data_IF_795742436980
#
_entry.id   IF_795742436980
#
_cell.length_a   1.000
_cell.length_b   1.000
_cell.length_c   1.000
_cell.angle_alpha   90.00
_cell.angle_beta   90.00
_cell.angle_gamma   90.00
#
_symmetry.space_group_name_H-M   'P 1'
#
loop_
_entity.id
_entity.type
_entity.pdbx_description
1 polymer ?
#
# COMPACT_ATOMS: atom_id res chain seq x y z
N UNK A 1 36.53 -23.43 9.47
CA UNK A 1 35.91 -23.93 8.97
C UNK A 1 34.97 -22.89 8.65
N UNK A 2 34.93 -22.40 7.02
CA UNK A 2 34.09 -20.93 7.15
C UNK A 2 33.28 -22.20 5.50
N UNK A 3 31.68 -21.59 6.02
CA UNK A 3 30.77 -22.29 4.33
C UNK A 3 30.68 -21.12 4.38
N UNK A 4 31.21 -20.44 3.28
CA UNK A 4 30.30 -19.69 2.29
C UNK A 4 28.95 -20.34 1.33
N UNK A 5 27.83 -19.79 1.99
CA UNK A 5 27.01 -19.84 0.80
C UNK A 5 26.60 -18.71 -0.17
N UNK A 6 27.06 -18.42 -1.36
CA UNK A 6 27.03 -17.70 -1.85
C UNK A 6 25.43 -17.63 -2.58
N UNK A 7 24.79 -16.47 -2.27
CA UNK A 7 23.04 -16.45 -2.78
C UNK A 7 23.13 -15.26 -3.91
N UNK A 8 23.34 -15.47 -5.27
CA UNK A 8 22.68 -14.86 -5.91
C UNK A 8 21.39 -14.56 -6.40
N UNK A 9 21.44 -12.96 -6.24
CA UNK A 9 20.05 -11.95 -6.68
C UNK A 9 18.56 -12.51 -6.07
N UNK A 10 17.78 -11.65 -5.40
CA UNK A 10 16.38 -11.32 -4.96
C UNK A 10 16.14 -10.63 -6.11
N UNK A 11 15.34 -10.98 -6.97
CA UNK A 11 14.29 -10.54 -8.17
C UNK A 11 12.82 -11.33 -8.69
N UNK A 12 12.05 -10.31 -8.42
CA UNK A 12 10.33 -11.21 -8.56
C UNK A 12 10.02 -11.61 -7.55
N UNK A 13 8.88 -11.04 -6.91
CA UNK A 13 7.90 -11.43 -6.28
C UNK A 13 6.63 -12.27 -6.93
N UNK A 14 7.16 -13.60 -7.81
CA UNK A 14 6.02 -14.29 -8.23
C UNK A 14 5.05 -15.04 -7.32
N UNK A 15 3.43 -14.83 -7.14
CA UNK A 15 2.29 -15.50 -6.71
C UNK A 15 2.56 -16.81 -6.97
N UNK A 16 2.53 -17.81 -6.02
CA UNK A 16 2.23 -19.21 -6.08
C UNK A 16 1.85 -19.70 -6.75
N UNK A 17 2.33 -19.97 -7.98
CA UNK A 17 1.77 -21.19 -8.82
C UNK A 17 0.27 -22.03 -8.04
N UNK A 18 -0.76 -22.13 -8.29
CA UNK A 18 -1.91 -23.19 -8.26
C UNK A 18 -1.12 -24.74 -8.42
N UNK A 19 -0.44 -25.09 -9.28
CA UNK A 19 0.21 -26.12 -9.31
C UNK A 19 0.90 -26.74 -8.03
N UNK A 20 2.10 -25.37 -7.40
CA UNK A 20 2.54 -25.74 -6.25
C UNK A 20 1.66 -26.09 -4.96
N UNK A 21 0.47 -25.25 -4.96
CA UNK A 21 -0.50 -25.57 -4.22
C UNK A 21 -0.94 -26.76 -3.97
N UNK A 22 -1.04 -27.67 -4.83
CA UNK A 22 -1.73 -29.35 -4.68
C UNK A 22 -0.41 -29.67 -3.77
N UNK A 23 0.54 -29.68 -4.10
CA UNK A 23 1.97 -30.12 -3.39
C UNK A 23 2.15 -30.09 -2.53
N UNK A 24 2.17 -28.55 -2.18
CA UNK A 24 2.45 -27.53 -0.44
C UNK A 24 0.72 -28.11 0.43
N UNK A 25 -0.48 -28.09 -0.12
CA UNK A 25 -1.16 -28.93 0.40
C UNK A 25 -1.32 -30.19 1.08
N UNK A 26 -0.64 -31.40 -0.18
CA UNK A 26 -0.42 -32.52 0.42
C UNK A 26 0.72 -32.64 1.63
N UNK A 27 2.01 -31.56 1.35
CA UNK A 27 2.95 -31.66 1.95
C UNK A 27 2.35 -31.15 3.38
N UNK A 28 1.64 -30.12 3.79
CA UNK A 28 1.17 -29.60 4.99
C UNK A 28 0.02 -30.18 5.54
N UNK A 29 -0.57 -31.06 4.59
CA UNK A 29 -2.12 -32.17 5.56
C UNK A 29 -0.71 -33.04 5.49
N UNK A 30 0.16 -33.74 4.98
CA UNK A 30 1.55 -34.80 5.74
C UNK A 30 2.03 -34.25 6.98
N UNK A 31 2.18 -33.15 6.96
CA UNK A 31 3.03 -32.26 8.03
C UNK A 31 2.21 -32.66 9.37
N UNK A 32 0.76 -32.58 8.92
CA UNK A 32 -0.37 -32.70 10.73
C UNK A 32 -0.74 -34.36 10.82
N UNK A 33 -0.49 -34.67 11.33
CA UNK A 33 -1.33 -36.24 11.21
C UNK A 33 -2.73 -35.95 11.93
N UNK A 34 -3.93 -36.63 10.91
CA UNK A 34 -5.38 -36.09 11.79
C UNK A 34 -5.62 -36.41 12.45
N UNK A 35 -4.98 -38.16 13.45
CA UNK A 35 -5.20 -38.21 14.27
C UNK A 35 -4.26 -37.96 15.49
N UNK A 36 -3.20 -37.97 15.69
CA UNK A 36 -2.24 -37.40 16.43
C UNK A 36 -1.95 -35.77 16.65
N UNK A 37 -1.84 -34.83 16.08
CA UNK A 37 -1.72 -33.67 15.60
C UNK A 37 0.34 -33.90 15.33
N UNK A 38 0.43 -32.80 15.43
CA UNK A 38 2.01 -31.98 16.00
C UNK A 38 2.28 -32.39 17.34
N UNK A 39 3.05 -33.82 17.45
CA UNK A 39 3.22 -34.20 18.89
C UNK A 39 4.57 -33.46 19.47
N UNK A 40 4.38 -32.89 20.38
CA UNK A 40 5.39 -32.13 21.04
C UNK A 40 6.46 -30.88 21.51
N UNK A 41 5.26 -29.98 20.73
CA UNK A 41 5.52 -28.11 21.15
C UNK A 41 4.17 -27.93 21.34
N UNK A 42 2.98 -28.36 21.35
CA UNK A 42 1.44 -27.52 21.48
C UNK A 42 1.62 -27.21 22.68
N UNK A 43 1.62 -27.18 24.05
CA UNK A 43 0.81 -27.06 25.40
C UNK A 43 1.93 -25.48 25.18
N UNK A 44 3.38 -25.60 25.27
CA UNK A 44 3.61 -23.97 25.29
C UNK A 44 3.42 -22.80 24.83
N UNK A 45 3.16 -23.04 23.36
CA UNK A 45 2.60 -22.41 22.55
C UNK A 45 1.23 -21.99 22.88
N UNK A 46 -0.02 -23.30 22.94
CA UNK A 46 -1.03 -22.56 23.18
C UNK A 46 -1.23 -22.01 24.69
N UNK A 47 -0.52 -22.00 25.69
CA UNK A 47 -0.34 -20.96 27.08
C UNK A 47 0.51 -19.89 26.87
N UNK A 48 0.87 -19.93 25.60
CA UNK A 48 1.65 -17.88 25.48
C UNK A 48 0.15 -17.49 24.67
N UNK A 49 -0.32 -18.23 23.60
CA UNK A 49 -1.79 -17.80 22.75
C UNK A 49 -2.59 -17.45 23.62
N UNK A 50 -2.66 -18.24 24.50
CA UNK A 50 -4.25 -18.05 25.68
C UNK A 50 -3.52 -16.57 26.29
N UNK A 51 -2.51 -16.46 27.46
CA UNK A 51 -2.15 -15.49 27.95
C UNK A 51 -2.65 -14.21 27.45
N UNK A 52 -2.19 -14.41 25.67
CA UNK A 52 -1.65 -13.09 25.35
C UNK A 52 -3.49 -12.63 24.65
N UNK A 53 -4.40 -13.52 24.22
CA UNK A 53 -5.73 -13.32 24.06
C UNK A 53 -6.58 -12.85 25.32
N UNK A 54 -6.23 -13.33 26.28
CA UNK A 54 -6.79 -12.84 27.67
C UNK A 54 -6.39 -11.53 27.95
N UNK A 55 -5.15 -11.08 27.66
CA UNK A 55 -4.78 -9.72 28.15
C UNK A 55 -5.18 -8.75 26.98
N UNK A 56 -5.84 -9.09 25.82
CA UNK A 56 -6.30 -8.29 25.07
C UNK A 56 -7.39 -7.84 25.03
N UNK A 57 -7.88 -6.10 25.48
CA UNK A 57 -9.20 -5.80 25.55
C UNK A 57 -9.97 -5.91 25.06
N UNK A 58 -11.41 -6.28 24.73
CA UNK A 58 -12.81 -6.92 24.35
C UNK A 58 -14.11 -5.67 24.29
N UNK A 59 -14.25 -5.36 22.89
CA UNK A 59 -15.74 -4.69 23.19
C UNK A 59 -16.71 -5.16 22.89
N UNK A 60 -17.98 -5.05 23.29
CA UNK A 60 -19.56 -5.09 23.17
C UNK A 60 -20.00 -5.80 21.77
N UNK A 61 -20.42 -6.87 21.31
CA UNK A 61 -20.60 -7.23 19.51
C UNK A 61 -21.58 -6.14 19.42
N UNK A 62 -22.20 -5.37 19.95
CA UNK A 62 -23.47 -4.25 20.07
C UNK A 62 -22.34 -3.14 19.20
N UNK A 63 -20.95 -2.76 19.84
CA UNK A 63 -20.10 -1.56 19.72
C UNK A 63 -19.52 -2.26 18.63
N UNK A 64 -19.04 -3.37 18.13
CA UNK A 64 -18.04 -3.69 17.14
C UNK A 64 -19.40 -3.98 15.70
N UNK A 65 -20.26 -4.65 16.08
CA UNK A 65 -20.90 -4.68 14.73
C UNK A 65 -21.77 -3.46 14.50
N UNK A 66 -22.20 -2.52 15.19
CA UNK A 66 -22.50 -1.37 14.61
C UNK A 66 -22.09 0.08 14.29
N UNK A 67 -20.45 -0.03 14.45
CA UNK A 67 -19.74 0.20 14.03
C UNK A 67 -19.18 -0.04 12.49
N UNK A 68 -19.49 -1.62 12.39
CA UNK A 68 -19.00 -1.81 10.81
C UNK A 68 -20.31 -2.06 10.28
N UNK A 69 -21.63 -1.56 10.74
CA UNK A 69 -22.98 -0.93 9.67
C UNK A 69 -22.57 0.04 9.42
N UNK A 70 -22.30 0.96 9.95
CA UNK A 70 -22.09 2.16 10.01
C UNK A 70 -21.17 2.47 9.05
N UNK A 71 -19.65 1.93 8.85
CA UNK A 71 -18.74 1.92 7.90
C UNK A 71 -19.90 1.79 6.50
N UNK A 72 -20.46 0.68 6.69
CA UNK A 72 -20.44 -0.28 5.31
C UNK A 72 -21.84 1.17 5.20
N UNK A 73 -22.38 1.67 5.69
CA UNK A 73 -23.65 2.76 5.25
C UNK A 73 -22.97 3.87 4.47
N UNK A 74 -21.72 4.18 5.48
CA UNK A 74 -20.87 5.60 4.73
C UNK A 74 -20.33 5.31 3.40
N UNK A 75 -19.93 4.23 2.98
CA UNK A 75 -19.21 3.43 2.05
C UNK A 75 -19.80 3.17 1.25
N UNK A 76 -21.06 2.47 0.95
CA UNK A 76 -21.97 1.74 0.37
C UNK A 76 -21.97 3.13 -1.34
N UNK A 77 -22.34 3.86 -0.99
CA UNK A 77 -22.58 4.98 -2.64
C UNK A 77 -20.99 5.25 -3.18
N UNK A 78 -19.90 4.69 -2.44
CA UNK A 78 -18.24 4.62 -3.02
C UNK A 78 -17.86 3.15 -3.43
N UNK A 79 -18.99 2.41 -3.50
CA UNK A 79 -18.46 0.93 -4.04
C UNK A 79 -19.01 1.03 -5.45
N UNK A 80 -18.29 0.55 -6.45
CA UNK A 80 -18.72 0.74 -7.86
C UNK A 80 -19.76 -0.81 -8.00
N UNK A 81 -19.37 -1.52 -7.07
CA UNK A 81 -20.81 -2.92 -7.21
C UNK A 81 -21.63 -2.66 -6.23
N UNK A 82 -22.12 -1.56 -5.91
CA UNK A 82 -22.99 -1.41 -4.75
C UNK A 82 -23.63 0.15 -5.52
N UNK A 83 -23.09 0.76 -6.43
CA UNK A 83 -23.66 2.10 -6.81
C UNK A 83 -22.67 2.40 -8.25
N UNK A 84 -23.58 2.85 -8.90
CA UNK A 84 -23.03 3.42 -10.77
C UNK A 84 -22.00 4.27 -9.75
N UNK A 85 -20.78 3.97 -10.86
CA UNK A 85 -19.75 4.83 -10.80
C UNK A 85 -19.97 5.90 -12.03
N UNK A 86 -19.36 7.29 -11.38
CA UNK A 86 -19.53 8.53 -12.84
C UNK A 86 -17.91 8.61 -12.87
N UNK A 87 -17.78 8.89 -14.54
CA UNK A 87 -19.07 8.61 -15.79
C UNK A 87 -19.89 7.30 -15.96
N UNK A 88 -18.70 6.62 -15.72
CA UNK A 88 -19.09 4.86 -16.14
C UNK A 88 -18.32 4.14 -15.77
N UNK A 89 -18.92 2.66 -15.11
CA UNK A 89 -17.91 1.65 -14.54
C UNK A 89 -17.02 1.40 -16.14
N UNK A 90 -15.66 1.25 -16.03
CA UNK A 90 -14.41 1.18 -17.44
C UNK A 90 -14.71 -0.32 -17.34
N UNK A 91 -15.56 -1.46 -16.62
CA UNK A 91 -15.53 -2.72 -16.91
C UNK A 91 -16.42 -3.24 -17.65
N UNK A 92 -17.33 -2.74 -17.73
CA UNK A 92 -18.33 -2.61 -18.52
C UNK A 92 -18.64 -1.50 -19.37
N UNK A 93 -18.22 -0.66 -19.85
CA UNK A 93 -18.42 0.03 -20.86
C UNK A 93 -16.91 0.39 -21.58
N UNK A 94 -16.23 -0.27 -21.39
CA UNK A 94 -14.73 -0.40 -22.30
C UNK A 94 -14.22 1.36 -21.93
N UNK A 95 -14.79 1.92 -21.63
CA UNK A 95 -14.40 3.47 -21.58
C UNK A 95 -13.71 3.82 -20.17
N UNK A 96 -12.35 4.63 -20.31
CA UNK A 96 -11.36 4.85 -19.16
C UNK A 96 -11.51 6.01 -18.51
N UNK A 97 -12.24 6.96 -18.77
CA UNK A 97 -12.55 7.95 -17.71
C UNK A 97 -12.67 8.25 -16.98
N UNK A 98 -13.14 7.34 -15.98
CA UNK A 98 -13.80 6.68 -14.99
C UNK A 98 -11.88 6.74 -14.11
N UNK A 99 -11.13 6.06 -14.81
CA UNK A 99 -9.39 6.03 -14.08
C UNK A 99 -8.89 7.08 -14.12
N UNK A 100 -9.04 7.86 -15.35
CA UNK A 100 -8.76 9.52 -15.85
C UNK A 100 -8.90 9.86 -14.75
N UNK A 101 -10.17 10.74 -14.63
CA UNK A 101 -10.15 11.56 -13.38
C UNK A 101 -10.44 10.90 -12.24
N UNK A 102 -9.95 10.11 -11.65
CA UNK A 102 -9.44 9.32 -10.59
C UNK A 102 -8.39 8.77 -10.12
N UNK A 103 -7.11 9.35 -11.39
CA UNK A 103 -5.94 8.89 -11.44
C UNK A 103 -5.41 9.43 -9.78
N UNK A 104 -3.88 9.31 -9.26
CA UNK A 104 -3.85 9.87 -8.31
C UNK A 104 -3.44 11.08 -7.98
N UNK A 105 -2.54 11.57 -8.93
CA UNK A 105 -2.40 12.84 -8.64
C UNK A 105 -3.14 13.59 -10.19
N UNK A 106 -3.89 14.17 -9.78
CA UNK A 106 -5.24 14.90 -10.96
C UNK A 106 -4.66 15.83 -10.33
N UNK A 107 -5.61 17.06 -11.50
CA UNK A 107 -5.32 18.92 -11.04
C UNK A 107 -6.82 19.08 -10.42
N UNK A 108 -7.90 18.67 -11.05
CA UNK A 108 -8.99 18.42 -10.08
C UNK A 108 -9.50 17.11 -9.87
N UNK A 109 -10.10 16.81 -8.51
CA UNK A 109 -10.40 15.65 -8.39
C UNK A 109 -11.94 16.06 -7.97
N UNK A 110 -12.49 14.64 -8.26
CA UNK A 110 -13.88 14.65 -8.39
C UNK A 110 -14.77 14.85 -7.35
N UNK A 111 -15.95 15.29 -7.07
CA UNK A 111 -16.90 15.60 -6.05
C UNK A 111 -16.76 14.72 -5.03
N UNK A 112 -16.79 13.41 -5.74
CA UNK A 112 -16.89 12.09 -4.70
C UNK A 112 -16.10 11.54 -4.30
N UNK A 113 -14.38 11.58 -4.95
CA UNK A 113 -13.58 11.82 -4.30
C UNK A 113 -12.89 12.87 -2.66
N UNK A 114 -13.68 14.04 -2.72
CA UNK A 114 -13.00 15.08 -1.89
C UNK A 114 -14.32 14.80 -0.96
N UNK A 115 -15.58 14.50 -1.14
CA UNK A 115 -16.17 13.94 -0.09
C UNK A 115 -15.86 12.72 0.74
N UNK A 116 -15.44 11.89 0.49
CA UNK A 116 -15.14 10.98 0.46
C UNK A 116 -13.54 11.03 1.82
N UNK A 117 -12.82 12.04 1.97
CA UNK A 117 -11.64 13.12 2.75
C UNK A 117 -12.64 13.22 4.06
N UNK A 118 -14.05 13.82 4.21
CA UNK A 118 -14.49 13.93 5.62
C UNK A 118 -14.71 12.66 6.17
N UNK A 119 -14.98 11.67 5.53
CA UNK A 119 -15.23 10.32 6.23
C UNK A 119 -14.37 9.94 7.65
N UNK A 120 -12.88 10.39 7.35
CA UNK A 120 -11.59 9.89 8.10
C UNK A 120 -10.45 11.16 7.98
N UNK A 121 -9.53 11.11 8.93
CA UNK A 121 -8.42 11.60 8.56
C UNK A 121 -7.49 10.70 7.82
N UNK A 122 -8.02 9.20 8.22
CA UNK A 122 -7.56 8.22 7.32
C UNK A 122 -7.34 8.30 6.13
N UNK A 123 -8.90 8.65 5.70
CA UNK A 123 -9.61 8.25 4.47
C UNK A 123 -8.40 9.52 3.64
N UNK A 124 -8.42 11.13 4.17
CA UNK A 124 -7.79 12.12 3.59
C UNK A 124 -5.95 12.12 3.39
N UNK A 125 -5.35 11.61 4.29
CA UNK A 125 -3.80 10.88 4.42
C UNK A 125 -3.57 9.89 3.75
N UNK A 126 -4.89 8.77 3.47
CA UNK A 126 -4.43 7.76 1.97
C UNK A 126 -4.44 8.42 0.45
N UNK A 127 -4.88 9.35 0.55
CA UNK A 127 -5.13 10.28 -0.76
C UNK A 127 -4.33 11.32 -1.11
N UNK A 128 -2.98 10.86 -1.74
CA UNK A 128 -2.23 12.04 -2.79
C UNK A 128 -2.80 13.45 -2.68
N UNK A 129 -3.74 13.42 -3.15
CA UNK A 129 -4.24 14.67 -3.56
C UNK A 129 -4.86 15.40 -2.69
N UNK A 130 -5.89 14.69 -1.84
CA UNK A 130 -6.47 14.70 -0.30
C UNK A 130 -5.06 15.38 0.47
N UNK A 131 -3.63 14.88 0.92
CA UNK A 131 -2.85 15.20 1.34
C UNK A 131 -2.05 16.71 0.87
N UNK A 132 -1.72 16.71 -0.63
CA UNK A 132 -1.67 17.90 -0.53
C UNK A 132 -2.66 19.37 -0.82
N UNK A 133 -3.51 18.81 -0.51
CA UNK A 133 -5.07 20.04 -0.33
C UNK A 133 -4.60 20.33 1.28
N UNK A 134 -4.67 19.40 2.01
CA UNK A 134 -4.14 19.56 3.35
C UNK A 134 -2.68 20.25 4.41
N UNK A 135 -2.24 19.94 3.34
CA UNK A 135 -0.40 20.77 3.19
C UNK A 135 -1.33 22.28 3.02
N UNK A 136 -1.92 22.48 2.42
CA UNK A 136 -2.21 24.08 1.97
C UNK A 136 -2.55 24.50 3.13
N UNK A 137 -3.59 23.61 4.08
CA UNK A 137 -3.96 24.58 5.19
C UNK A 137 -3.41 24.63 5.98
N UNK A 138 -2.47 23.24 6.50
CA UNK A 138 -1.73 23.47 7.78
C UNK A 138 -0.41 24.53 7.24
N UNK A 139 -0.09 25.03 6.31
CA UNK A 139 1.21 26.21 5.62
C UNK A 139 0.32 27.00 6.17
N UNK A 140 -1.36 27.52 5.73
CA UNK A 140 -1.66 28.81 6.65
C UNK A 140 -1.68 29.42 8.05
N UNK A 141 -1.75 27.44 8.93
CA UNK A 141 -1.86 27.68 9.80
C UNK A 141 -0.06 27.30 10.99
N UNK A 142 0.75 27.56 9.95
CA UNK A 142 2.38 27.36 10.32
C UNK A 142 2.09 25.73 11.30
N UNK A 143 1.42 24.73 10.73
CA UNK A 143 1.33 23.44 11.74
C UNK A 143 1.62 21.99 10.56
N UNK A 144 2.77 22.46 9.97
CA UNK A 144 3.12 21.21 8.75
C UNK A 144 3.83 20.63 8.98
N UNK A 145 4.31 20.57 10.44
CA UNK A 145 5.71 19.67 11.20
C UNK A 145 5.10 18.29 11.33
N UNK A 146 3.70 18.11 11.87
CA UNK A 146 3.08 17.03 12.22
C UNK A 146 2.87 16.15 10.69
N UNK A 147 2.08 16.41 9.81
CA UNK A 147 2.00 15.73 8.67
C UNK A 147 3.47 15.46 8.16
N UNK A 148 4.46 16.43 8.23
CA UNK A 148 5.50 16.27 7.47
C UNK A 148 6.12 15.13 8.23
N UNK A 149 6.36 14.67 9.47
CA UNK A 149 6.41 13.81 11.11
C UNK A 149 5.72 12.62 10.28
N UNK A 150 5.01 12.52 10.32
CA UNK A 150 3.79 11.20 10.08
C UNK A 150 4.16 10.63 8.29
N UNK A 151 4.47 11.45 7.64
CA UNK A 151 4.68 11.12 6.08
C UNK A 151 6.35 10.49 6.16
N UNK A 152 7.26 11.31 6.99
CA UNK A 152 8.38 10.57 6.86
C UNK A 152 8.26 9.18 8.41
N UNK A 153 7.86 8.81 8.93
CA UNK A 153 7.32 8.03 9.44
C UNK A 153 6.51 6.64 8.65
N UNK A 154 5.67 6.96 7.68
CA UNK A 154 5.31 6.00 6.75
C UNK A 154 6.00 5.31 5.75
N UNK A 155 7.25 6.54 5.42
CA UNK A 155 8.39 5.72 4.29
C UNK A 155 9.29 4.97 4.86
N UNK A 156 9.48 5.28 6.54
CA UNK A 156 10.64 4.71 7.09
C UNK A 156 10.06 3.12 7.22
N UNK A 157 8.57 2.74 7.35
CA UNK A 157 7.79 1.99 7.51
C UNK A 157 7.73 0.82 6.60
N UNK A 158 7.71 1.48 5.47
CA UNK A 158 7.62 1.22 4.01
C UNK A 158 9.01 0.84 3.14
N UNK A 159 10.35 1.53 3.60
CA UNK A 159 11.18 1.76 2.67
C UNK A 159 12.19 0.74 3.22
N UNK A 160 13.21 0.92 2.27
CA UNK A 160 14.41 -0.22 2.11
C UNK A 160 15.22 -0.56 3.19
N UNK A 161 15.22 -1.57 3.86
CA UNK A 161 15.73 -1.91 5.32
C UNK A 161 17.14 -1.43 5.34
N UNK A 162 17.74 -0.87 4.45
CA UNK A 162 19.58 -0.89 4.39
C UNK A 162 19.60 0.67 4.78
N UNK A 163 18.48 1.42 4.37
CA UNK A 163 18.78 3.05 4.93
C UNK A 163 18.11 3.36 6.03
N UNK A 164 17.45 2.38 6.81
CA UNK A 164 16.45 2.26 7.88
C UNK A 164 17.05 2.85 9.24
N UNK A 165 18.09 2.51 9.27
CA UNK A 165 18.74 3.09 10.60
C UNK A 165 18.96 4.62 9.99
N UNK A 166 20.07 4.96 9.42
CA UNK A 166 19.82 6.45 9.08
C UNK A 166 18.69 6.92 8.71
N UNK A 167 17.70 6.53 8.38
CA UNK A 167 16.49 7.54 8.12
C UNK A 167 15.71 7.16 9.65
N UNK A 168 15.77 6.96 10.28
CA UNK A 168 15.06 6.93 11.60
C UNK A 168 15.94 7.78 12.58
N UNK A 169 17.17 8.02 12.50
CA UNK A 169 18.17 9.01 13.25
C UNK A 169 17.81 10.44 12.72
N UNK A 170 17.42 10.66 11.41
CA UNK A 170 17.45 11.67 10.24
C UNK A 170 16.03 12.00 10.87
N UNK A 171 14.95 11.18 11.24
CA UNK A 171 13.46 11.64 11.50
C UNK A 171 13.65 12.17 12.93
N UNK A 172 13.99 11.68 13.69
CA UNK A 172 14.57 12.14 15.36
C UNK A 172 15.32 13.31 15.09
N UNK A 173 16.36 13.63 15.02
CA UNK A 173 17.48 14.81 14.74
C UNK A 173 15.92 16.49 14.26
N UNK A 174 15.08 15.79 13.03
CA UNK A 174 14.29 16.47 12.42
C UNK A 174 13.20 17.04 13.02
N UNK A 175 12.31 15.91 13.79
CA UNK A 175 11.09 16.32 14.63
C UNK A 175 11.21 16.00 15.69
N UNK A 176 11.79 15.36 16.82
CA UNK A 176 11.98 15.37 17.32
C UNK A 176 13.04 15.25 18.90
N UNK A 177 14.30 15.79 18.31
CA UNK A 177 15.58 16.29 19.35
C UNK A 177 15.13 17.36 19.67
N UNK A 178 15.09 17.90 21.22
CA UNK A 178 15.39 19.61 21.45
C UNK A 178 16.14 20.12 20.81
N UNK A 179 15.62 21.21 20.20
CA UNK A 179 16.18 22.22 19.55
C UNK A 179 16.07 21.85 17.89
N UNK A 180 15.36 20.95 17.62
CA UNK A 180 14.96 20.20 16.57
C UNK A 180 14.21 21.69 15.39
N UNK A 181 14.92 22.15 13.51
CA UNK A 181 14.11 22.36 12.98
C UNK A 181 12.65 22.08 12.46
N UNK A 182 11.97 21.37 12.44
CA UNK A 182 10.72 20.88 12.63
C UNK A 182 10.18 20.40 13.94
N UNK A 183 10.27 20.99 15.30
CA UNK A 183 9.99 20.14 16.22
C UNK A 183 8.71 19.62 16.57
N UNK A 184 8.20 18.64 17.09
CA UNK A 184 7.20 18.12 16.75
C UNK A 184 6.54 18.29 18.79
N UNK A 185 5.44 18.22 19.18
CA UNK A 185 5.26 18.12 20.91
C UNK A 185 4.43 16.69 20.63
N UNK A 186 4.96 15.67 21.39
CA UNK A 186 4.46 14.97 21.93
C UNK A 186 4.88 14.29 23.39
N UNK A 187 4.07 13.46 24.26
CA UNK A 187 4.10 13.20 25.22
C UNK A 187 5.14 12.60 25.79
N UNK A 188 5.99 12.50 26.42
CA UNK A 188 7.12 11.81 27.65
C UNK A 188 7.03 10.93 27.44
N UNK A 189 5.99 9.71 27.80
CA UNK A 189 5.41 8.50 27.54
C UNK A 189 6.59 7.96 26.60
N UNK A 190 5.53 8.58 25.08
CA UNK A 190 6.10 8.41 23.87
C UNK A 190 7.16 8.55 23.69
N UNK A 191 7.93 10.11 24.03
CA UNK A 191 9.02 10.17 23.63
C UNK A 191 10.16 8.99 24.29
N UNK A 192 10.16 8.92 25.41
CA UNK A 192 11.06 7.87 26.26
C UNK A 192 10.92 6.32 25.22
N UNK A 193 9.87 5.94 24.86
CA UNK A 193 9.72 5.01 24.53
C UNK A 193 10.42 5.03 22.67
N UNK A 194 10.20 6.17 22.34
CA UNK A 194 11.16 6.57 21.06
C UNK A 194 12.21 6.39 20.90
N UNK A 195 12.92 7.06 21.98
CA UNK A 195 14.51 7.20 22.01
C UNK A 195 15.41 5.60 22.45
N UNK A 196 14.63 4.72 23.83
CA UNK A 196 15.07 3.66 23.79
C UNK A 196 14.62 3.01 22.40
N UNK A 197 13.63 2.73 21.55
CA UNK A 197 13.72 2.07 20.48
C UNK A 197 14.81 2.76 19.12
N UNK A 198 15.29 3.64 19.39
CA UNK A 198 16.55 4.22 18.84
C UNK A 198 17.41 3.27 19.17
N UNK A 199 17.88 2.83 19.94
CA UNK A 199 19.09 2.06 20.57
C UNK A 199 19.10 1.04 19.43
N UNK A 200 18.01 0.11 19.19
CA UNK A 200 17.85 -0.94 18.12
C UNK A 200 17.22 -0.44 16.93
N UNK A 201 16.90 0.67 16.03
CA UNK A 201 16.46 0.65 15.11
C UNK A 201 15.44 -0.47 14.30
N UNK A 202 14.43 -0.36 14.27
CA UNK A 202 13.47 -0.84 13.31
C UNK A 202 12.57 -0.20 12.84
N UNK A 203 11.78 -0.92 11.91
CA UNK A 203 10.77 -0.39 10.91
C UNK A 203 9.34 -0.24 11.47
N UNK A 204 9.39 -0.32 12.56
CA UNK A 204 8.20 0.01 13.60
C UNK A 204 8.69 1.18 14.56
N UNK A 205 10.12 1.62 14.94
CA UNK A 205 10.78 2.18 16.09
C UNK A 205 9.92 3.74 16.56
N UNK A 206 9.63 4.50 15.51
CA UNK A 206 8.93 5.44 15.40
C UNK A 206 6.93 5.33 15.31
N UNK A 207 6.64 4.25 15.58
CA UNK A 207 4.77 3.73 15.56
C UNK A 207 4.03 4.50 16.90
N UNK A 208 4.95 3.87 18.01
CA UNK A 208 3.97 4.83 19.07
C UNK A 208 4.22 6.40 18.49
N UNK A 209 5.13 7.65 18.51
CA UNK A 209 5.25 8.93 18.50
C UNK A 209 4.23 8.99 17.04
N UNK A 210 4.13 8.13 15.32
CA UNK A 210 3.39 8.35 14.84
C UNK A 210 1.81 8.16 15.03
N UNK A 211 1.97 7.44 15.73
CA UNK A 211 0.29 7.05 16.25
C UNK A 211 -0.50 8.22 17.15
N UNK A 212 0.35 8.77 18.00
CA UNK A 212 0.67 10.01 18.61
C UNK A 212 -0.29 11.22 17.88
N UNK A 213 0.65 11.73 17.25
CA UNK A 213 0.69 12.44 16.07
C UNK A 213 -0.83 12.47 15.14
N UNK A 214 -1.00 10.94 14.62
CA UNK A 214 -2.37 10.72 13.95
C UNK A 214 -3.50 11.04 14.93
N UNK A 215 -3.16 10.74 16.17
CA UNK A 215 -4.59 11.13 16.85
C UNK A 215 -4.41 12.35 17.10
N UNK A 216 -3.69 12.76 17.60
CA UNK A 216 -3.14 15.05 17.83
C UNK A 216 -3.77 15.50 16.49
N UNK A 217 -3.72 15.39 14.79
CA UNK A 217 -4.26 15.87 13.84
C UNK A 217 -5.64 15.49 13.89
N UNK A 218 -6.20 14.17 14.12
CA UNK A 218 -7.61 13.97 14.34
C UNK A 218 -8.72 14.35 15.06
N UNK A 219 -7.83 14.78 16.62
CA UNK A 219 -8.81 15.67 17.54
C UNK A 219 -8.99 17.06 16.77
N UNK A 220 -8.22 17.33 16.46
CA UNK A 220 -8.28 18.90 16.39
C UNK A 220 -8.03 19.19 14.87
N UNK A 221 -7.17 19.37 14.08
CA UNK A 221 -6.98 20.25 13.56
C UNK A 221 -7.54 19.28 12.22
N UNK A 222 -8.13 18.02 11.53
CA UNK A 222 -8.79 17.29 11.04
C UNK A 222 -10.25 18.04 11.02
N UNK A 223 -11.06 18.62 12.06
CA UNK A 223 -12.17 18.92 12.04
C UNK A 223 -11.89 20.41 11.59
N UNK A 224 -10.94 21.02 12.19
CA UNK A 224 -10.81 22.59 11.59
C UNK A 224 -10.52 22.90 9.89
N UNK A 225 -10.09 21.89 9.38
CA UNK A 225 -9.25 21.42 7.79
C UNK A 225 -11.10 21.48 7.36
N UNK A 226 -11.75 20.33 7.94
CA UNK A 226 -13.19 20.29 7.01
C UNK A 226 -13.81 21.36 7.00
N UNK A 227 -13.58 22.72 7.97
CA UNK A 227 -14.59 23.62 8.46
C UNK A 227 -13.74 24.46 7.58
N UNK A 228 -12.51 24.74 7.17
CA UNK A 228 -11.84 25.80 6.51
C UNK A 228 -12.35 26.36 4.75
N UNK A 229 -12.05 27.51 4.79
CA UNK A 229 -11.82 27.99 3.46
C UNK A 229 -11.37 26.98 2.31
N UNK A 230 -10.46 26.21 2.53
CA UNK A 230 -9.48 25.42 2.10
C UNK A 230 -10.10 24.04 1.60
N UNK A 231 -11.03 23.78 2.43
CA UNK A 231 -11.46 22.45 1.72
C UNK A 231 -13.13 22.89 1.23
N UNK A 232 -13.33 24.16 1.75
CA UNK A 232 -14.89 24.37 1.06
C UNK A 232 -14.66 24.86 -0.59
N UNK A 233 -13.41 25.42 -0.43
CA UNK A 233 -13.45 25.69 -2.23
C UNK A 233 -12.85 24.27 -2.83
N UNK A 234 -11.96 23.98 -2.42
CA UNK A 234 -11.78 22.20 -3.32
C UNK A 234 -13.12 21.66 -3.20
N UNK A 235 -14.17 21.52 -2.65
CA UNK A 235 -15.31 20.95 -2.87
C UNK A 235 -15.57 21.55 -3.93
N UNK A 236 -15.85 23.08 -4.17
CA UNK A 236 -16.66 24.13 -5.02
C UNK A 236 -16.03 23.79 -6.06
N UNK A 237 -14.89 23.44 -6.25
CA UNK A 237 -14.14 23.10 -7.50
C UNK A 237 -13.61 21.49 -8.63
N UNK A 238 -14.46 20.66 -7.17
CA UNK A 238 -14.46 19.18 -7.64
C UNK A 238 -15.10 18.90 -8.66
N UNK A 239 -14.58 18.01 -9.65
CA UNK A 239 -15.30 17.50 -11.34
C UNK A 239 -16.70 16.96 -10.60
N UNK A 240 -17.70 17.47 -11.15
CA UNK A 240 -19.12 16.16 -11.06
C UNK A 240 -19.23 15.54 -12.71
N UNK A 241 -18.48 14.56 -12.98
CA UNK A 241 -18.79 14.24 -14.19
C UNK A 241 -20.12 13.74 -15.06
N UNK A 242 -20.37 13.68 -15.74
CA UNK A 242 -21.78 13.90 -16.31
C UNK A 242 -21.34 12.18 -16.58
N UNK A 243 -22.92 11.14 -16.30
CA UNK A 243 -23.21 9.81 -17.03
C UNK A 243 -23.18 9.72 -18.39
N UNK A 244 -22.61 9.00 -18.69
CA UNK A 244 -22.14 8.48 -20.05
C UNK A 244 -23.58 7.74 -20.07
N UNK A 245 -24.05 7.65 -21.33
CA UNK A 245 -25.50 7.37 -21.89
C UNK A 245 -24.75 6.23 -22.85
N UNK A 246 -24.85 4.98 -22.36
CA UNK A 246 -24.57 3.57 -23.40
C UNK A 246 -26.20 2.79 -23.96
N UNK A 247 -26.13 2.60 -24.74
CA UNK A 247 -27.42 1.58 -25.45
C UNK A 247 -27.32 0.38 -24.94
N UNK A 248 -28.01 -0.41 -24.57
CA UNK A 248 -27.90 -1.84 -24.21
C UNK A 248 -26.91 -2.64 -25.20
N UNK A 249 -27.65 -2.39 -26.26
CA UNK A 249 -26.50 -2.76 -27.90
C UNK A 249 -25.43 -2.37 -27.89
N UNK A 250 -25.22 -1.40 -27.95
CA UNK A 250 -23.51 -1.28 -27.38
C UNK A 250 -22.89 -2.11 -26.13
N UNK A 251 -23.46 -1.58 -25.22
CA UNK A 251 -23.18 -2.69 -23.89
C UNK A 251 -22.85 -3.75 -24.20
N UNK A 252 -23.78 -4.87 -25.23
CA UNK A 252 -24.18 -6.50 -25.06
C UNK A 252 -22.54 -6.79 -26.26
N UNK A 253 -22.62 -5.56 -27.51
CA UNK A 253 -21.22 -5.82 -27.92
C UNK A 253 -20.29 -5.73 -27.28
N UNK A 254 -19.93 -4.84 -26.24
CA UNK A 254 -18.72 -4.54 -25.47
C UNK A 254 -18.68 -5.76 -24.99
N UNK A 255 -19.36 -6.42 -24.24
CA UNK A 255 -19.28 -7.71 -23.61
C UNK A 255 -18.63 -8.87 -24.67
N UNK A 256 -19.17 -9.06 -25.50
CA UNK A 256 -18.60 -9.77 -26.96
C UNK A 256 -17.38 -9.66 -27.09
N UNK A 257 -16.91 -8.51 -27.20
CA UNK A 257 -15.54 -8.24 -27.47
C UNK A 257 -14.85 -8.85 -26.54
N UNK A 258 -15.03 -8.49 -25.50
CA UNK A 258 -14.16 -9.20 -24.30
C UNK A 258 -13.86 -10.44 -24.63
N UNK A 259 -12.79 -10.31 -25.03
CA UNK A 259 -11.56 -11.93 -24.92
C UNK A 259 -11.39 -12.07 -23.35
N UNK A 260 -11.55 -13.13 -22.76
CA UNK A 260 -10.79 -13.87 -21.92
C UNK A 260 -9.18 -13.42 -21.61
N UNK A 261 -8.60 -12.74 -21.63
CA UNK A 261 -7.38 -12.31 -21.60
C UNK A 261 -6.57 -13.33 -21.43
N UNK A 262 -5.56 -13.34 -21.98
CA UNK A 262 -3.75 -13.98 -22.97
C UNK A 262 -4.04 -14.72 -21.35
N UNK A 263 -4.28 -16.27 -21.20
CA UNK A 263 -3.90 -16.59 -20.05
C UNK A 263 -2.13 -16.08 -19.33
N UNK A 264 -2.19 -15.88 -18.37
CA UNK A 264 -0.82 -15.83 -17.66
C UNK A 264 0.52 -16.20 -18.15
N UNK A 265 -0.06 -17.99 -17.93
CA UNK A 265 1.52 -18.97 -18.50
C UNK A 265 1.58 -18.42 -20.01
N UNK A 266 0.55 -18.17 -21.07
CA UNK A 266 0.85 -17.75 -22.15
C UNK A 266 1.63 -16.67 -21.84
N UNK A 267 1.03 -15.29 -21.44
CA UNK A 267 2.49 -13.93 -21.48
C UNK A 267 3.89 -14.56 -21.10
N UNK A 268 4.10 -15.33 -19.85
CA UNK A 268 5.63 -15.87 -19.21
C UNK A 268 6.05 -16.63 -20.03
N UNK A 269 5.33 -17.65 -20.83
CA UNK A 269 6.24 -18.03 -22.48
C UNK A 269 6.61 -17.10 -23.12
N UNK A 270 6.04 -16.35 -23.31
CA UNK A 270 6.62 -14.95 -24.24
C UNK A 270 7.64 -14.24 -24.03
N UNK A 271 7.29 -14.28 -22.55
CA UNK A 271 8.54 -13.27 -21.47
C UNK A 271 9.44 -14.27 -21.22
N UNK A 272 9.63 -14.91 -21.48
CA UNK A 272 10.89 -16.13 -21.60
C UNK A 272 11.56 -16.29 -23.18
N UNK A 273 10.47 -16.70 -23.92
CA UNK A 273 10.69 -16.34 -25.47
C UNK A 273 11.76 -15.16 -25.51
N UNK A 274 11.18 -14.26 -25.30
CA UNK A 274 11.88 -12.91 -25.59
C UNK A 274 12.75 -12.33 -24.88
N UNK A 275 12.71 -12.81 -23.26
CA UNK A 275 14.25 -12.83 -22.53
C UNK A 275 15.22 -13.83 -23.43
N UNK A 276 15.21 -14.88 -23.68
CA UNK A 276 15.74 -16.19 -24.37
C UNK A 276 16.54 -15.41 -25.98
N UNK A 277 15.59 -14.80 -26.31
CA UNK A 277 16.04 -14.37 -27.66
C UNK A 277 16.98 -13.06 -27.32
N UNK A 278 16.42 -12.06 -25.98
CA UNK A 278 17.39 -10.70 -26.20
C UNK A 278 18.98 -11.24 -25.55
N UNK A 279 18.62 -12.54 -24.79
CA UNK A 279 20.11 -13.24 -24.42
C UNK A 279 20.94 -13.88 -25.29
N UNK A 280 20.21 -14.41 -26.45
CA UNK A 280 21.03 -15.34 -27.65
C UNK A 280 20.97 -13.58 -28.58
N UNK A 281 20.48 -12.48 -28.55
CA UNK A 281 20.94 -11.29 -29.37
C UNK A 281 22.36 -10.70 -28.85
N UNK A 282 22.52 -10.63 -27.05
CA UNK A 282 23.41 -10.00 -26.39
C UNK A 282 24.67 -11.15 -26.42
N UNK A 283 24.69 -12.30 -26.61
CA UNK A 283 25.74 -13.30 -26.96
C UNK A 283 26.61 -12.73 -27.65
N UNK A 284 27.73 -12.68 -26.84
CA UNK A 284 29.54 -11.93 -27.15
C UNK A 284 29.50 -13.02 -28.22
N UNK A 285 29.56 -12.24 -29.73
CA UNK A 285 30.07 -12.51 -30.57
C UNK A 285 31.19 -13.41 -30.38
N UNK A 286 31.67 -14.64 -30.91
CA UNK A 286 33.36 -15.26 -30.83
C UNK A 286 34.23 -14.52 -31.35
N UNK A 287 34.87 -13.33 -31.24
CA UNK A 287 35.94 -12.71 -31.86
C UNK A 287 37.17 -13.70 -32.71
N UNK A 288 37.40 -14.68 -31.53
CA UNK A 288 38.39 -16.16 -32.30
C UNK A 288 37.85 -16.70 -33.49
N UNK A 289 36.39 -17.48 -33.61
CA UNK A 289 36.15 -17.62 -34.63
C UNK A 289 35.48 -17.20 -35.71
N UNK A 290 35.43 -15.73 -35.51
CA UNK A 290 35.90 -14.70 -36.45
C UNK A 290 36.83 -14.15 -37.12
N UNK A 291 38.16 -14.27 -36.59
CA UNK A 291 39.09 -14.24 -37.11
C UNK A 291 39.76 -15.76 -37.93
N UNK A 292 39.52 -16.46 -37.23
CA UNK A 292 39.55 -17.72 -37.89
C UNK A 292 39.13 -18.08 -39.39
N UNK A 293 38.29 -17.43 -39.75
CA UNK A 293 37.38 -17.51 -41.14
C UNK A 293 38.31 -16.45 -42.07
N UNK A 294 38.51 -15.31 -41.74
CA UNK A 294 39.56 -14.58 -42.18
C UNK A 294 41.35 -14.62 -42.02
N UNK A 295 41.82 -15.53 -41.94
CA UNK A 295 43.23 -16.23 -41.92
C UNK A 295 43.08 -17.18 -42.97
N UNK A 296 42.14 -18.30 -42.80
CA UNK A 296 41.69 -19.01 -44.32
C UNK A 296 41.25 -18.93 -45.88
N UNK A 297 41.56 -17.50 -45.98
CA UNK A 297 41.21 -16.18 -47.02
C UNK A 297 42.44 -15.87 -47.87
N UNK A 298 43.63 -16.14 -47.31
CA UNK A 298 44.69 -15.83 -48.08
C UNK A 298 45.41 -16.65 -48.42
#
# INVERSE_FOLDING_TARGET
>A
MTIRTARPNRGQHVPPRMHCLKKLEAIVVEMQDPKNGVKNSVQKLNNVFYQQAIMRSKVKSSVSLGALVKYITTYKNHDPFLAPCQPSNPWQTDHDAYWTLNMRRVEAPTKMRVERWSFSLFELLTDLRGRDDFKIFLKKEFSGENLAFWEAAEELKWGTASSMSTKAETIFKTFLAPGAPRWINIDGRTMGLTVKGLEHPHRYVLEAAQTHVFLLMKKDTFFRYLKSPTYKEIQKKALSPETHSFSPAQLQQNAQNRSPGIHPIILWQQEEEEKAKAAAASAPVDVKAVMSKIDRKK
#
